data_IF_753332295481
#
_entry.id   IF_753332295481
#
_cell.length_a   1.000
_cell.length_b   1.000
_cell.length_c   1.000
_cell.angle_alpha   90.00
_cell.angle_beta   90.00
_cell.angle_gamma   90.00
#
_symmetry.space_group_name_H-M   'P 1'
#
loop_
_entity.id
_entity.type
_entity.pdbx_description
1 polymer ?
#
# COMPACT_ATOMS: atom_id res chain seq x y z
N UNK A 1 -14.94 1.88 -17.39
CA UNK A 1 -13.67 0.24 -17.51
C UNK A 1 -13.96 0.33 -15.83
N UNK A 2 -14.19 0.10 -15.36
CA UNK A 2 -14.00 -0.51 -13.76
C UNK A 2 -13.54 -1.99 -13.50
N UNK A 3 -12.59 -2.08 -13.84
CA UNK A 3 -11.97 -4.06 -13.83
C UNK A 3 -11.60 -4.26 -12.70
N UNK A 4 -12.33 -4.56 -11.39
CA UNK A 4 -11.91 -4.92 -10.15
C UNK A 4 -10.62 -6.41 -10.98
N UNK A 5 -9.28 -6.19 -10.67
CA UNK A 5 -8.43 -6.62 -10.81
C UNK A 5 -8.18 -7.06 -9.67
N UNK A 6 -8.67 -8.68 -9.86
CA UNK A 6 -8.60 -9.77 -8.62
C UNK A 6 -7.26 -10.60 -8.75
N UNK A 7 -5.78 -10.28 -8.43
CA UNK A 7 -4.78 -10.88 -8.59
C UNK A 7 -4.57 -11.91 -7.32
N UNK A 8 -4.90 -13.55 -7.58
CA UNK A 8 -4.22 -14.33 -6.34
C UNK A 8 -2.27 -13.95 -6.23
N UNK A 9 -1.88 -13.77 -5.18
CA UNK A 9 -0.88 -14.11 -4.71
C UNK A 9 -0.09 -15.05 -3.90
N UNK A 10 0.56 -15.29 -3.87
CA UNK A 10 1.44 -16.64 -2.98
C UNK A 10 1.46 -15.55 -1.51
N UNK A 11 1.77 -16.26 -0.34
CA UNK A 11 2.11 -15.42 0.80
C UNK A 11 4.12 -14.56 0.76
N UNK A 12 4.43 -15.37 -0.12
CA UNK A 12 5.91 -14.82 -0.42
C UNK A 12 5.56 -13.20 -1.52
N UNK A 13 4.79 -13.61 -2.67
CA UNK A 13 4.86 -12.47 -3.40
C UNK A 13 3.38 -11.17 -2.41
N UNK A 14 2.91 -11.71 -1.77
CA UNK A 14 2.09 -11.09 -0.51
C UNK A 14 3.03 -10.04 0.17
N UNK A 15 4.01 -10.53 0.57
CA UNK A 15 5.14 -10.16 2.03
C UNK A 15 6.13 -8.86 1.21
N UNK A 16 6.41 -9.54 -0.24
CA UNK A 16 6.99 -8.72 -0.85
C UNK A 16 6.11 -7.09 -1.26
N UNK A 17 4.98 -7.08 -1.62
CA UNK A 17 3.77 -6.27 -1.74
C UNK A 17 3.48 -5.18 -0.76
N UNK A 18 3.73 -5.77 0.28
CA UNK A 18 3.66 -5.13 1.88
C UNK A 18 4.92 -4.26 1.71
N UNK A 19 5.90 -5.08 1.71
CA UNK A 19 7.17 -4.84 1.65
C UNK A 19 7.55 -3.17 1.05
N UNK A 20 7.33 -3.23 -0.32
CA UNK A 20 6.69 -2.06 -1.21
C UNK A 20 5.98 -1.43 -0.92
N UNK A 21 4.86 -1.58 -0.51
CA UNK A 21 3.74 -0.04 -0.01
C UNK A 21 4.56 0.00 1.14
N UNK A 22 5.20 -0.42 1.89
CA UNK A 22 5.79 0.47 3.24
C UNK A 22 7.02 1.44 2.90
N UNK A 23 7.73 0.90 1.80
CA UNK A 23 8.99 1.99 1.15
C UNK A 23 8.24 2.93 0.10
N UNK A 24 6.98 2.84 -0.43
CA UNK A 24 6.32 4.25 -1.05
C UNK A 24 5.80 4.76 -0.48
N UNK A 25 5.80 4.64 0.90
CA UNK A 25 4.88 5.19 1.95
C UNK A 25 5.91 6.38 2.53
N UNK A 26 6.90 5.61 2.64
CA UNK A 26 8.17 6.09 3.38
C UNK A 26 9.10 7.54 2.37
N UNK A 27 8.96 7.30 0.49
CA UNK A 27 9.44 7.84 0.65
C UNK A 27 8.86 8.96 0.08
N UNK A 28 7.89 9.43 -0.21
CA UNK A 28 6.17 10.19 0.13
C UNK A 28 6.36 11.37 0.88
N UNK A 29 7.20 10.79 1.89
CA UNK A 29 7.54 11.76 2.94
C UNK A 29 8.65 12.33 2.91
N UNK A 30 9.24 11.96 1.61
CA UNK A 30 10.81 12.43 1.47
C UNK A 30 11.17 13.98 0.06
N UNK A 31 9.97 14.95 0.45
CA UNK A 31 10.00 16.09 -0.45
C UNK A 31 10.97 17.39 0.48
N UNK A 32 11.73 17.71 -0.45
CA UNK A 32 13.09 18.82 -0.10
C UNK A 32 12.38 20.11 0.27
N UNK A 33 11.09 20.43 -0.25
CA UNK A 33 10.49 21.79 -1.04
C UNK A 33 9.46 21.74 0.69
N UNK A 34 9.25 23.28 1.05
CA UNK A 34 7.66 23.08 1.90
C UNK A 34 7.16 23.11 0.98
N UNK A 35 5.83 22.36 1.56
CA UNK A 35 4.49 21.20 0.51
C UNK A 35 3.65 22.62 0.39
N UNK A 36 3.16 22.86 -1.02
CA UNK A 36 1.94 23.65 -0.98
C UNK A 36 0.64 22.67 -0.29
N UNK A 37 -0.41 23.34 0.29
CA UNK A 37 -1.26 22.84 0.98
C UNK A 37 -2.16 21.80 -0.02
N UNK A 38 -2.32 21.95 -1.50
CA UNK A 38 -2.52 21.00 -2.25
C UNK A 38 -1.53 19.72 -2.48
N UNK A 39 -0.23 19.87 -2.27
CA UNK A 39 1.20 18.77 -2.20
C UNK A 39 0.98 17.98 -0.76
N UNK A 40 0.13 19.13 0.36
CA UNK A 40 -0.19 18.17 1.43
C UNK A 40 -1.58 17.28 0.97
N UNK A 41 -2.79 17.91 0.81
CA UNK A 41 -4.09 17.58 0.28
C UNK A 41 -3.43 16.20 -0.48
N UNK A 42 -3.00 16.21 -1.63
CA UNK A 42 -2.27 14.27 -2.46
C UNK A 42 -1.42 14.04 -1.90
N UNK A 43 -0.63 14.27 -0.82
CA UNK A 43 0.24 13.73 -0.03
C UNK A 43 -0.94 12.66 0.96
N UNK A 44 -1.74 13.43 1.52
CA UNK A 44 -2.39 12.92 2.13
C UNK A 44 -3.62 11.59 1.72
N UNK A 45 -4.27 11.86 0.58
CA UNK A 45 -4.47 10.99 -0.24
C UNK A 45 -4.07 9.87 -0.71
N UNK A 46 -2.73 9.87 -1.02
CA UNK A 46 -2.13 8.63 -1.43
C UNK A 46 -1.25 7.97 -0.51
N UNK A 47 -1.29 8.68 1.15
CA UNK A 47 -0.74 7.97 2.42
C UNK A 47 -2.18 7.17 2.68
N UNK A 48 -3.38 7.52 2.28
CA UNK A 48 -4.14 6.62 2.77
C UNK A 48 -4.90 5.17 1.77
N UNK A 49 -4.69 5.79 0.45
CA UNK A 49 -4.57 4.64 -0.38
C UNK A 49 -3.90 4.03 -0.22
N UNK A 50 -2.72 4.06 0.49
CA UNK A 50 -1.46 2.77 0.58
C UNK A 50 -1.92 2.29 1.68
N UNK A 51 -2.38 2.65 2.81
CA UNK A 51 -2.43 2.39 4.15
C UNK A 51 -4.04 1.36 4.20
N UNK A 52 -4.64 1.73 3.40
CA UNK A 52 -5.96 0.77 2.94
C UNK A 52 -5.50 -0.40 2.11
N UNK A 53 -4.73 0.02 1.39
CA UNK A 53 -4.22 -1.31 0.24
C UNK A 53 -3.65 -2.47 1.18
N UNK A 54 -2.37 -1.96 2.37
CA UNK A 54 -1.75 -2.61 3.08
C UNK A 54 -2.45 -3.43 3.96
N UNK A 55 -3.72 -2.72 4.44
CA UNK A 55 -4.20 -3.49 5.40
C UNK A 55 -5.09 -4.64 4.98
N UNK A 56 -5.70 -4.31 3.32
CA UNK A 56 -6.12 -5.16 2.93
C UNK A 56 -5.37 -6.70 2.47
N UNK A 57 -4.18 -6.00 2.16
CA UNK A 57 -3.18 -7.49 1.99
C UNK A 57 -3.03 -7.89 3.18
N UNK A 58 -2.62 -7.66 3.96
CA UNK A 58 -2.45 -8.13 5.52
C UNK A 58 -3.81 -8.90 6.18
N UNK A 59 -4.84 -8.74 5.93
CA UNK A 59 -6.34 -8.86 6.40
C UNK A 59 -6.47 -10.51 5.30
N UNK A 60 -6.06 -10.29 4.55
CA UNK A 60 -6.35 -11.08 3.21
C UNK A 60 -5.40 -12.64 3.74
N UNK A 61 -5.16 -12.97 4.98
CA UNK A 61 -4.29 -13.90 5.73
C UNK A 61 -5.10 -14.97 5.88
N UNK A 62 -5.34 -16.15 4.66
CA UNK A 62 -6.05 -17.57 5.64
C UNK A 62 -5.16 -17.66 6.57
N UNK A 63 -5.93 -18.22 7.90
CA UNK A 63 -5.44 -19.50 8.46
C UNK A 63 -4.85 -20.10 7.68
N UNK A 64 -3.05 -20.34 7.12
CA UNK A 64 -2.56 -21.46 5.84
C UNK A 64 -1.41 -22.41 6.78
N UNK A 65 -1.91 -22.06 7.82
CA UNK A 65 -1.33 -23.45 8.83
C UNK A 65 -1.58 -24.76 8.08
N UNK A 66 -0.55 -25.01 6.50
CA UNK A 66 -0.01 -26.13 6.24
C UNK A 66 1.12 -27.04 6.60
N UNK A 67 0.67 -28.15 7.75
CA UNK A 67 1.62 -28.90 8.67
C UNK A 67 3.04 -29.06 7.66
#
# INVERSE_FOLDING_TARGET
MDGMLQVELTTQERDMLVRGLRYVRSAIMLELRDPTRDDEYRRSVMLDEIQNLSQRLESTDPLGVRV
#
